data_IF_262171297104
#
_entry.id   IF_262171297104
#
_cell.length_a   1.000
_cell.length_b   1.000
_cell.length_c   1.000
_cell.angle_alpha   90.00
_cell.angle_beta   90.00
_cell.angle_gamma   90.00
#
_symmetry.space_group_name_H-M   'P 1'
#
loop_
_entity.id
_entity.type
_entity.pdbx_description
1 polymer ?
#
# COMPACT_ATOMS: atom_id res chain seq x y z
N UNK A 1 -64.24 -19.40 -19.08
CA UNK A 1 -64.51 -20.80 -19.32
C UNK A 1 -64.98 -20.64 -20.72
N UNK A 2 -63.85 -20.67 -21.30
CA UNK A 2 -64.07 -21.01 -23.22
C UNK A 2 -62.47 -21.16 -23.40
N UNK A 3 -61.89 -22.07 -24.07
CA UNK A 3 -60.54 -22.11 -24.68
C UNK A 3 -60.70 -21.70 -26.09
N UNK A 4 -59.95 -21.36 -26.32
CA UNK A 4 -59.67 -21.41 -27.91
C UNK A 4 -58.10 -21.52 -28.26
N UNK A 5 -57.49 -22.73 -28.68
CA UNK A 5 -55.94 -23.40 -28.88
C UNK A 5 -56.02 -23.05 -30.46
N UNK A 6 -55.14 -22.23 -30.80
CA UNK A 6 -54.59 -21.86 -32.06
C UNK A 6 -52.75 -23.00 -32.12
N UNK A 7 -53.39 -23.63 -32.69
CA UNK A 7 -51.58 -23.99 -33.20
C UNK A 7 -50.88 -23.79 -34.20
N UNK A 8 -49.58 -23.26 -34.59
CA UNK A 8 -48.42 -22.96 -35.34
C UNK A 8 -47.39 -23.84 -35.42
N UNK A 9 -47.25 -25.11 -35.63
CA UNK A 9 -45.93 -25.53 -35.65
C UNK A 9 -45.69 -25.50 -36.99
N UNK A 10 -44.09 -25.82 -37.61
CA UNK A 10 -43.38 -25.33 -39.09
C UNK A 10 -42.47 -24.40 -39.65
N UNK A 11 -41.66 -24.66 -39.11
CA UNK A 11 -40.06 -24.08 -40.16
C UNK A 11 -39.18 -24.54 -39.92
N UNK A 12 -37.74 -25.22 -40.62
CA UNK A 12 -36.98 -26.20 -41.06
C UNK A 12 -36.69 -26.07 -40.59
N UNK A 13 -35.78 -27.58 -40.25
CA UNK A 13 -34.39 -27.75 -40.37
C UNK A 13 -33.37 -27.32 -41.41
N UNK A 14 -32.00 -26.87 -41.07
CA UNK A 14 -31.28 -26.52 -42.23
C UNK A 14 -29.60 -26.36 -41.03
N UNK A 15 -28.91 -26.77 -42.10
CA UNK A 15 -28.15 -28.31 -41.58
C UNK A 15 -26.28 -27.71 -40.98
N UNK A 16 -25.90 -28.80 -40.13
CA UNK A 16 -24.99 -28.90 -39.78
C UNK A 16 -23.56 -28.38 -40.68
N UNK A 17 -22.75 -27.77 -40.32
CA UNK A 17 -21.41 -27.38 -40.64
C UNK A 17 -20.50 -27.47 -39.80
N UNK A 18 -19.43 -29.07 -39.91
CA UNK A 18 -18.62 -29.36 -39.75
C UNK A 18 -17.28 -28.85 -38.95
N UNK A 19 -17.37 -27.93 -38.54
CA UNK A 19 -16.17 -27.46 -37.97
C UNK A 19 -14.70 -27.93 -37.39
N UNK A 20 -14.17 -28.34 -38.03
CA UNK A 20 -13.01 -29.41 -37.89
C UNK A 20 -12.06 -28.79 -36.21
N UNK A 21 -12.20 -29.45 -35.46
CA UNK A 21 -11.45 -28.68 -34.29
C UNK A 21 -9.59 -28.87 -34.87
N UNK A 22 -8.81 -27.89 -34.57
CA UNK A 22 -7.33 -28.05 -34.86
C UNK A 22 -7.16 -27.10 -33.25
N UNK A 23 -6.39 -28.15 -32.78
CA UNK A 23 -5.65 -27.97 -31.24
C UNK A 23 -4.51 -27.10 -32.02
N UNK A 24 -4.06 -26.00 -31.45
CA UNK A 24 -2.88 -25.30 -31.21
C UNK A 24 -2.07 -25.95 -30.21
N UNK A 25 -0.66 -26.87 -30.33
CA UNK A 25 -0.18 -27.36 -29.77
C UNK A 25 0.63 -26.40 -29.07
N UNK A 26 0.85 -26.67 -27.74
CA UNK A 26 1.50 -26.33 -26.36
C UNK A 26 3.56 -26.32 -26.75
N UNK A 27 3.85 -24.98 -26.82
CA UNK A 27 5.03 -24.48 -26.77
C UNK A 27 4.92 -23.29 -25.25
N UNK A 28 5.27 -23.72 -24.20
CA UNK A 28 6.61 -24.40 -23.80
C UNK A 28 7.21 -22.54 -23.84
N UNK A 29 7.44 -21.84 -22.96
CA UNK A 29 8.57 -20.85 -22.49
C UNK A 29 8.36 -20.38 -21.16
N UNK A 30 8.72 -21.23 -20.24
CA UNK A 30 9.18 -20.61 -19.11
C UNK A 30 8.72 -19.65 -17.96
N UNK A 31 7.27 -20.57 -17.52
CA UNK A 31 7.22 -20.07 -16.36
C UNK A 31 8.36 -20.28 -15.09
N UNK A 32 9.07 -19.03 -14.83
CA UNK A 32 9.83 -18.75 -13.41
C UNK A 32 8.75 -18.89 -12.06
N UNK A 33 9.16 -20.19 -11.82
CA UNK A 33 8.08 -20.65 -10.83
C UNK A 33 8.55 -19.90 -9.64
N UNK A 34 8.39 -19.37 -9.06
CA UNK A 34 8.14 -18.86 -7.18
C UNK A 34 7.02 -19.51 -6.42
N UNK A 35 7.55 -21.04 -6.43
CA UNK A 35 6.91 -21.65 -5.40
C UNK A 35 8.23 -21.61 -4.18
N UNK A 36 7.59 -20.72 -3.52
CA UNK A 36 7.67 -20.44 -2.18
C UNK A 36 6.96 -21.77 -0.98
N UNK A 37 7.93 -23.05 -1.48
CA UNK A 37 7.58 -24.19 -0.40
C UNK A 37 7.47 -23.42 1.13
N UNK A 38 6.65 -23.20 1.37
CA UNK A 38 6.13 -23.02 3.08
C UNK A 38 6.16 -24.41 3.74
N UNK A 39 6.93 -25.12 4.03
CA UNK A 39 7.27 -26.02 4.92
C UNK A 39 7.01 -25.78 6.07
N UNK A 40 5.73 -25.42 6.25
CA UNK A 40 5.45 -25.49 8.06
C UNK A 40 6.42 -26.62 8.91
N UNK A 41 6.87 -26.57 9.35
CA UNK A 41 7.10 -27.64 10.33
C UNK A 41 6.59 -26.71 12.07
N UNK A 42 5.63 -28.27 12.80
CA UNK A 42 5.06 -27.60 13.44
C UNK A 42 5.82 -28.75 15.01
N UNK A 43 6.97 -28.32 15.26
CA UNK A 43 7.72 -28.70 16.34
C UNK A 43 8.41 -27.55 17.24
N UNK A 44 7.62 -27.42 18.32
CA UNK A 44 7.62 -26.91 19.55
C UNK A 44 9.10 -26.09 19.92
N UNK A 45 8.80 -24.98 20.57
CA UNK A 45 9.52 -24.36 21.92
C UNK A 45 9.21 -23.40 22.36
N UNK A 46 8.49 -23.77 23.31
CA UNK A 46 7.65 -22.64 24.38
C UNK A 46 9.14 -22.04 25.25
N UNK A 47 9.02 -20.33 24.82
CA UNK A 47 9.96 -20.00 26.24
C UNK A 47 9.39 -19.83 27.51
N UNK A 48 9.62 -20.36 28.93
CA UNK A 48 9.58 -20.29 29.69
C UNK A 48 9.43 -19.12 30.23
N UNK A 49 8.21 -18.59 31.40
CA UNK A 49 8.23 -17.35 32.17
C UNK A 49 8.79 -17.37 33.28
N UNK A 50 8.97 -16.52 33.65
CA UNK A 50 10.07 -16.44 34.95
C UNK A 50 8.63 -15.57 35.69
N UNK A 51 8.90 -16.29 36.82
CA UNK A 51 7.89 -16.07 37.87
C UNK A 51 8.36 -15.01 38.75
N UNK A 52 7.88 -13.75 39.34
CA UNK A 52 7.89 -13.35 40.42
C UNK A 52 9.11 -12.57 41.32
N UNK A 53 8.56 -11.48 41.75
CA UNK A 53 8.98 -11.05 43.17
C UNK A 53 10.65 -10.48 43.53
N UNK A 54 10.74 -9.22 43.45
CA UNK A 54 11.41 -9.00 44.69
C UNK A 54 11.44 -6.97 44.17
N UNK A 55 10.88 -6.83 45.92
CA UNK A 55 10.04 -5.77 46.43
C UNK A 55 10.97 -4.64 46.64
N UNK A 56 12.02 -3.74 46.48
CA UNK A 56 12.40 -2.62 47.01
C UNK A 56 12.15 -1.28 46.97
N UNK A 57 11.72 -0.74 48.25
CA UNK A 57 11.12 0.94 48.20
C UNK A 57 12.98 1.58 48.63
N UNK A 58 12.71 2.44 48.11
CA UNK A 58 13.48 3.74 48.80
C UNK A 58 13.71 4.57 48.04
N UNK A 59 14.06 6.38 47.92
CA UNK A 59 14.35 6.93 47.22
C UNK A 59 14.01 7.97 46.63
N UNK A 60 13.50 9.30 48.08
CA UNK A 60 12.85 10.51 47.10
C UNK A 60 14.37 11.22 46.91
N UNK A 61 14.43 10.96 45.32
CA UNK A 61 15.54 12.14 45.10
C UNK A 61 14.90 13.11 44.05
N UNK A 62 14.66 14.66 44.67
CA UNK A 62 14.24 15.82 44.12
C UNK A 62 14.78 16.43 43.04
N UNK A 63 15.59 16.23 41.66
CA UNK A 63 16.22 16.30 40.42
C UNK A 63 14.89 17.37 39.92
N UNK A 64 15.72 18.24 39.97
CA UNK A 64 15.39 19.50 38.92
C UNK A 64 15.28 19.63 37.38
N UNK A 65 14.07 18.99 36.56
CA UNK A 65 14.28 19.48 35.52
C UNK A 65 14.40 20.18 35.05
N UNK A 66 15.44 20.76 34.60
CA UNK A 66 15.86 21.95 34.24
C UNK A 66 15.23 21.75 32.53
N UNK A 67 14.17 22.45 32.26
CA UNK A 67 13.81 22.87 30.91
C UNK A 67 14.82 23.44 29.55
N UNK A 68 15.52 22.03 29.55
CA UNK A 68 16.25 22.68 28.24
C UNK A 68 14.85 22.69 26.99
N UNK A 69 15.42 24.00 26.38
CA UNK A 69 14.14 24.22 25.70
C UNK A 69 13.73 22.96 23.89
N UNK A 70 12.71 22.53 24.70
CA UNK A 70 11.59 21.66 23.64
C UNK A 70 11.37 22.81 22.33
N UNK A 71 12.44 22.25 21.53
CA UNK A 71 12.91 22.70 20.17
C UNK A 71 11.89 22.02 19.46
N UNK A 72 10.62 23.37 18.98
CA UNK A 72 9.07 23.00 18.52
C UNK A 72 9.55 21.79 17.75
N UNK A 73 8.71 20.72 17.55
CA UNK A 73 8.76 19.48 16.83
C UNK A 73 7.81 19.85 16.74
N UNK A 74 7.05 20.02 15.51
CA UNK A 74 5.56 20.67 14.90
C UNK A 74 4.49 18.77 15.53
N UNK A 75 3.98 19.41 16.44
CA UNK A 75 3.10 18.36 16.71
C UNK A 75 2.20 18.15 15.47
N UNK A 76 2.21 16.78 14.73
CA UNK A 76 1.67 16.35 13.66
C UNK A 76 0.18 16.08 14.04
N UNK A 77 -0.76 16.56 14.35
CA UNK A 77 -1.94 16.57 14.84
C UNK A 77 -2.51 15.41 13.58
N UNK A 78 -3.80 14.87 13.80
CA UNK A 78 -4.37 14.41 12.94
C UNK A 78 -4.92 14.96 11.50
N UNK A 79 -5.92 16.40 11.90
CA UNK A 79 -6.06 17.19 10.93
C UNK A 79 -4.95 17.74 10.17
N UNK A 80 -3.57 18.01 10.88
CA UNK A 80 -2.28 18.15 9.72
C UNK A 80 -2.14 17.04 8.82
N UNK A 81 -2.86 15.80 9.32
CA UNK A 81 -2.65 14.91 7.83
C UNK A 81 -3.50 14.82 6.79
N UNK A 82 -4.51 15.40 7.45
CA UNK A 82 -5.80 15.52 6.31
C UNK A 82 -5.58 16.19 5.65
N UNK A 83 -5.47 17.68 6.04
CA UNK A 83 -4.79 18.69 5.65
C UNK A 83 -3.40 18.93 4.81
N UNK A 84 -3.28 18.12 3.90
CA UNK A 84 -1.96 18.21 3.13
C UNK A 84 -0.80 19.36 3.49
N UNK A 85 -0.12 18.30 4.69
CA UNK A 85 0.58 19.26 5.21
C UNK A 85 1.89 20.17 4.64
N UNK A 86 2.64 20.59 5.32
CA UNK A 86 4.09 21.22 4.48
C UNK A 86 4.56 20.63 3.07
N UNK A 87 4.70 19.18 3.48
CA UNK A 87 5.08 18.10 2.06
C UNK A 87 4.57 18.60 1.70
N UNK A 88 3.13 18.41 0.81
CA UNK A 88 2.59 18.59 -0.29
C UNK A 88 2.25 20.22 -0.48
N UNK A 89 2.69 21.36 0.21
CA UNK A 89 2.40 22.29 0.09
C UNK A 89 3.68 23.14 -0.76
N UNK A 90 4.91 22.35 -1.11
CA UNK A 90 5.91 22.58 -1.37
C UNK A 90 6.26 21.80 -2.81
N UNK A 91 5.09 20.94 -3.66
CA UNK A 91 5.26 20.40 -4.45
C UNK A 91 4.19 20.77 -5.66
N UNK A 92 5.08 21.76 -6.57
CA UNK A 92 4.70 22.77 -7.42
C UNK A 92 3.72 21.46 -8.30
N UNK A 93 2.24 21.72 -8.81
CA UNK A 93 1.20 20.91 -8.85
C UNK A 93 1.95 20.37 -10.51
N UNK A 94 3.31 21.10 -11.17
CA UNK A 94 3.25 20.76 -12.48
C UNK A 94 3.69 19.57 -12.99
N UNK A 95 4.96 18.66 -11.91
CA UNK A 95 5.24 17.19 -12.26
C UNK A 95 4.88 16.23 -10.92
N UNK A 96 3.72 15.68 -11.32
CA UNK A 96 3.53 14.36 -9.61
C UNK A 96 4.61 13.22 -11.16
N UNK A 97 4.56 12.54 -9.65
CA UNK A 97 5.67 11.15 -10.55
C UNK A 97 5.21 10.52 -11.21
N UNK A 98 6.23 10.06 -12.53
CA UNK A 98 5.69 9.05 -13.12
C UNK A 98 5.36 7.75 -12.19
N UNK A 99 4.73 6.86 -13.03
CA UNK A 99 4.90 5.03 -12.33
C UNK A 99 5.94 5.04 -12.56
N UNK A 100 6.65 4.15 -11.48
CA UNK A 100 8.29 3.69 -10.91
C UNK A 100 8.20 2.54 -12.26
N UNK A 101 9.41 2.51 -12.47
CA UNK A 101 9.61 1.16 -13.72
C UNK A 101 9.41 0.34 -12.79
N UNK A 102 8.87 -1.48 -13.83
CA UNK A 102 8.58 -2.53 -13.53
C UNK A 102 9.38 -2.96 -12.54
N UNK A 103 10.35 -3.34 -12.03
CA UNK A 103 11.81 -3.51 -11.13
C UNK A 103 11.34 -2.92 -9.95
N UNK A 104 11.20 -1.27 -10.15
CA UNK A 104 11.72 -0.77 -8.35
C UNK A 104 10.32 -0.60 -8.36
N UNK A 105 9.28 -0.82 -8.75
CA UNK A 105 7.65 -0.77 -8.32
C UNK A 105 7.63 -2.21 -7.55
N UNK A 106 8.55 -3.20 -8.04
CA UNK A 106 8.12 -4.46 -7.28
C UNK A 106 8.55 -4.53 -5.94
N UNK A 107 10.24 -3.62 -6.44
CA UNK A 107 10.86 -4.05 -5.19
C UNK A 107 10.94 -3.01 -4.07
N UNK A 108 9.54 -1.81 -4.25
CA UNK A 108 9.15 -1.08 -3.29
C UNK A 108 8.22 -1.43 -2.89
N UNK A 109 7.28 -2.55 -3.21
CA UNK A 109 6.33 -3.05 -2.39
C UNK A 109 6.72 -4.08 -2.16
N UNK A 110 7.49 -5.16 -2.49
CA UNK A 110 8.49 -6.07 -1.64
C UNK A 110 8.96 -5.71 -0.27
N UNK A 111 9.61 -4.56 -0.75
CA UNK A 111 10.34 -3.92 0.75
C UNK A 111 9.70 -3.38 1.59
N UNK A 112 8.23 -3.05 1.39
CA UNK A 112 7.15 -2.87 2.44
C UNK A 112 6.33 -3.65 3.02
N UNK A 113 6.30 -4.85 2.24
CA UNK A 113 5.45 -5.99 2.55
C UNK A 113 6.61 -6.95 4.03
N UNK A 114 7.58 -6.89 3.46
CA UNK A 114 8.66 -7.76 4.49
C UNK A 114 8.64 -6.89 5.70
N UNK A 115 9.01 -5.14 5.57
CA UNK A 115 9.34 -3.89 6.50
C UNK A 115 8.13 -4.31 7.53
N UNK A 116 7.23 -4.16 6.96
CA UNK A 116 5.66 -3.36 7.59
C UNK A 116 4.48 -4.38 7.98
N UNK A 117 4.62 -5.59 7.26
CA UNK A 117 3.46 -6.77 7.15
C UNK A 117 3.48 -7.49 8.42
N UNK A 118 4.72 -7.74 8.85
CA UNK A 118 5.24 -8.72 9.82
C UNK A 118 4.41 -7.86 11.29
N UNK A 119 4.92 -6.56 11.48
CA UNK A 119 4.64 -5.61 12.63
C UNK A 119 3.21 -5.31 12.21
N UNK A 120 2.84 -4.88 11.10
CA UNK A 120 1.23 -4.09 10.93
C UNK A 120 0.03 -4.57 9.72
N UNK A 121 -0.68 -5.37 9.89
CA UNK A 121 -1.29 -5.97 8.97
C UNK A 121 -2.54 -5.04 8.54
N UNK A 122 -1.95 -3.82 8.35
CA UNK A 122 -2.63 -3.07 8.43
C UNK A 122 -3.54 -2.76 6.81
N UNK A 123 -2.95 -3.04 6.02
CA UNK A 123 -3.21 -3.41 4.66
C UNK A 123 -3.33 -4.74 4.24
N UNK A 124 -5.10 -5.27 3.63
CA UNK A 124 -4.97 -5.92 2.67
C UNK A 124 -3.91 -6.17 1.44
N UNK A 125 -2.61 -7.47 2.22
CA UNK A 125 -1.67 -7.83 0.55
C UNK A 125 -2.22 -8.24 -0.46
N UNK A 126 -3.31 -8.93 -0.17
CA UNK A 126 -3.49 -9.81 -1.18
C UNK A 126 -4.33 -8.85 -2.55
N UNK A 127 -5.05 -7.78 -1.79
CA UNK A 127 -5.24 -6.86 -2.60
C UNK A 127 -4.49 -6.05 -3.71
N UNK A 128 -3.54 -5.48 -2.83
CA UNK A 128 -2.76 -4.41 -3.12
C UNK A 128 -1.58 -5.30 -4.04
N UNK A 129 -1.71 -6.84 -3.95
CA UNK A 129 -0.67 -7.61 -5.03
C UNK A 129 -1.65 -7.41 -6.08
N UNK A 130 -3.27 -7.92 -6.45
CA UNK A 130 -3.87 -7.41 -7.62
C UNK A 130 -3.87 -6.51 -8.51
N UNK A 131 -3.90 -5.57 -7.56
CA UNK A 131 -3.90 -3.91 -7.62
C UNK A 131 -2.31 -3.76 -8.78
N UNK A 132 -1.29 -4.10 -7.87
CA UNK A 132 0.36 -3.82 -8.34
C UNK A 132 0.59 -4.79 -9.94
N UNK A 133 -0.47 -5.69 -9.80
CA UNK A 133 -0.32 -6.64 -11.17
C UNK A 133 -1.13 -5.75 -12.31
N UNK A 134 -1.56 -5.03 -11.82
CA UNK A 134 -2.85 -3.78 -12.98
C UNK A 134 -2.32 -2.39 -12.74
N UNK A 135 -1.16 -2.13 -12.19
CA UNK A 135 -0.74 -0.71 -11.85
C UNK A 135 -0.65 0.40 -13.12
N UNK A 136 -0.58 -0.43 -13.83
CA UNK A 136 -0.51 0.93 -15.14
C UNK A 136 -2.15 1.74 -15.65
N UNK A 137 -3.03 0.72 -15.07
CA UNK A 137 -4.08 0.82 -14.97
C UNK A 137 -4.67 1.68 -13.78
N UNK A 138 -4.24 1.33 -12.62
CA UNK A 138 -4.93 1.50 -11.58
C UNK A 138 -4.44 2.87 -11.05
N UNK A 139 -3.11 3.10 -11.13
CA UNK A 139 -2.50 3.96 -10.52
C UNK A 139 -2.41 5.01 -11.36
N UNK A 140 -3.18 5.12 -11.96
CA UNK A 140 -3.54 6.72 -13.57
C UNK A 140 -5.46 6.71 -13.38
N UNK A 141 -6.03 6.06 -12.74
CA UNK A 141 -7.44 6.00 -12.13
C UNK A 141 -7.46 7.48 -12.34
N UNK A 142 -8.76 8.23 -13.29
CA UNK A 142 -9.42 9.23 -12.95
C UNK A 142 -10.67 9.53 -11.95
N UNK A 143 -11.24 10.39 -11.71
CA UNK A 143 -12.55 10.57 -11.42
C UNK A 143 -13.89 9.48 -11.60
N UNK A 144 -13.48 9.56 -13.27
CA UNK A 144 -14.68 8.70 -13.71
C UNK A 144 -14.49 6.86 -13.67
N UNK A 145 -13.92 6.90 -13.67
CA UNK A 145 -13.10 5.29 -13.00
C UNK A 145 -13.64 4.78 -11.42
N UNK A 146 -14.29 3.33 -11.81
CA UNK A 146 -14.54 2.68 -10.30
C UNK A 146 -14.15 3.13 -8.98
N UNK A 147 -14.23 3.61 -8.65
CA UNK A 147 -14.84 3.69 -7.12
C UNK A 147 -13.24 3.03 -6.04
N UNK A 148 -13.18 1.85 -6.78
CA UNK A 148 -11.99 0.71 -6.57
C UNK A 148 -10.95 1.24 -6.79
N UNK A 149 -10.70 1.19 -8.08
CA UNK A 149 -9.72 1.34 -8.84
C UNK A 149 -8.93 3.06 -8.05
N UNK A 150 -9.87 3.55 -8.14
CA UNK A 150 -9.36 5.04 -7.58
C UNK A 150 -8.73 5.02 -5.99
N UNK A 151 -9.22 3.75 -4.98
CA UNK A 151 -8.74 3.27 -4.03
C UNK A 151 -7.57 2.37 -3.92
N UNK A 152 -7.92 1.48 -4.77
CA UNK A 152 -6.13 0.96 -5.25
C UNK A 152 -5.43 1.80 -5.89
N UNK A 153 -5.15 2.92 -6.31
CA UNK A 153 -4.49 3.65 -6.72
C UNK A 153 -3.58 4.98 -5.63
N UNK A 154 -5.01 5.60 -4.60
CA UNK A 154 -4.60 5.30 -3.29
C UNK A 154 -3.37 4.72 -2.61
N UNK A 155 -3.70 3.29 -2.69
CA UNK A 155 -2.57 2.32 -1.66
C UNK A 155 -1.50 1.92 -1.90
N UNK A 156 -1.41 2.16 -3.66
CA UNK A 156 -0.24 1.72 -4.66
C UNK A 156 0.45 3.14 -4.18
N UNK A 157 0.22 4.14 -4.44
CA UNK A 157 1.09 5.23 -4.19
C UNK A 157 2.05 5.31 -3.01
N UNK A 158 0.27 5.31 -2.00
CA UNK A 158 0.89 5.41 -0.17
C UNK A 158 2.02 4.60 -0.16
N UNK A 159 2.67 2.97 -0.60
CA UNK A 159 2.59 2.16 -0.57
C UNK A 159 4.50 2.34 -1.20
N UNK A 160 4.18 2.66 -2.56
CA UNK A 160 5.49 3.15 -3.00
C UNK A 160 6.38 4.21 -2.12
N UNK A 161 5.11 5.32 -1.75
CA UNK A 161 5.88 6.10 -0.95
C UNK A 161 6.46 5.61 0.81
N UNK A 162 5.81 4.73 1.13
CA UNK A 162 6.38 4.05 2.38
C UNK A 162 7.41 3.26 1.92
N UNK A 163 7.85 2.69 0.81
CA UNK A 163 8.29 1.98 0.29
C UNK A 163 10.32 2.68 -0.08
N UNK A 164 9.75 3.80 -0.52
CA UNK A 164 10.94 4.99 -1.13
C UNK A 164 11.48 5.14 0.28
N UNK A 165 11.17 4.95 1.55
CA UNK A 165 11.79 5.65 2.53
C UNK A 165 12.83 4.52 3.36
N UNK A 166 12.78 3.41 2.79
CA UNK A 166 13.62 1.86 3.10
C UNK A 166 14.69 1.24 1.47
N UNK A 167 14.14 2.01 0.61
CA UNK A 167 15.14 1.52 -0.91
C UNK A 167 16.00 2.79 -0.72
N UNK A 168 17.20 2.43 -0.93
CA UNK A 168 18.60 3.42 -1.26
C UNK A 168 17.98 3.69 -2.86
N UNK A 169 17.71 5.42 -3.45
CA UNK A 169 18.03 5.53 -4.75
C UNK A 169 16.79 4.95 -5.60
N UNK A 170 15.66 5.21 -5.13
CA UNK A 170 14.27 5.36 -4.94
C UNK A 170 14.05 6.63 -6.74
N UNK A 171 13.50 5.70 -7.82
CA UNK A 171 13.14 6.99 -8.81
C UNK A 171 12.78 8.22 -8.27
N UNK A 172 11.69 8.02 -7.37
CA UNK A 172 11.19 9.46 -6.95
C UNK A 172 10.95 9.37 -5.38
N UNK A 173 11.31 10.81 -5.10
CA UNK A 173 11.31 10.56 -3.33
C UNK A 173 10.11 10.35 -3.13
N UNK A 174 9.85 9.69 -1.39
CA UNK A 174 8.52 9.31 -1.06
C UNK A 174 7.92 10.79 -0.90
N UNK A 175 8.32 11.87 -0.82
CA UNK A 175 7.51 12.80 -0.61
C UNK A 175 6.26 12.52 -2.14
N UNK A 176 6.94 13.07 -2.74
CA UNK A 176 6.30 12.81 -4.99
C UNK A 176 5.35 11.67 -4.95
N UNK A 177 6.16 10.15 -4.44
CA UNK A 177 5.17 9.43 -4.29
C UNK A 177 3.57 9.94 -3.44
N UNK A 178 3.97 10.21 -2.22
CA UNK A 178 2.56 10.85 -1.27
C UNK A 178 1.85 11.87 -1.68
N UNK A 179 2.35 12.70 -2.04
CA UNK A 179 1.64 13.36 -3.07
C UNK A 179 0.87 13.17 -4.40
N UNK A 180 0.74 12.61 -5.15
CA UNK A 180 0.35 11.45 -5.86
C UNK A 180 -1.03 10.35 -4.82
N UNK A 181 -0.55 10.03 -3.63
CA UNK A 181 -1.64 9.18 -3.33
C UNK A 181 -2.30 10.49 -3.01
N UNK A 182 -1.99 11.82 -2.21
CA UNK A 182 -2.96 12.52 -1.57
C UNK A 182 -3.85 13.21 -2.17
N UNK A 183 -3.59 12.74 -4.01
CA UNK A 183 -5.20 13.40 -4.80
C UNK A 183 -6.20 12.38 -4.75
N UNK A 184 -5.90 10.97 -4.41
CA UNK A 184 -7.01 10.09 -4.54
C UNK A 184 -7.99 9.85 -2.89
N UNK A 185 -7.15 10.94 -2.20
CA UNK A 185 -7.40 10.37 -0.53
C UNK A 185 -9.00 11.24 -0.02
N UNK A 186 -9.53 12.09 -1.25
CA UNK A 186 -10.62 12.47 -0.64
C UNK A 186 -11.77 11.23 -1.05
N UNK A 187 -11.43 10.60 -2.18
CA UNK A 187 -12.41 9.43 -2.89
C UNK A 187 -12.26 8.49 -1.52
N UNK A 188 -11.45 8.14 -0.86
CA UNK A 188 -11.10 7.06 0.17
C UNK A 188 -11.88 7.38 1.67
N UNK A 189 -11.69 8.91 1.64
CA UNK A 189 -12.42 9.34 3.00
C UNK A 189 -13.57 9.50 2.78
N UNK A 190 -14.36 9.59 1.53
CA UNK A 190 -15.73 9.92 1.63
C UNK A 190 -16.20 8.35 1.59
N UNK A 191 -15.97 6.99 1.53
CA UNK A 191 -16.44 5.55 1.88
C UNK A 191 -16.68 5.36 3.15
N UNK A 192 -16.03 6.36 4.63
CA UNK A 192 -16.67 6.08 5.70
C UNK A 192 -16.49 4.21 5.65
N UNK A 193 -15.81 3.46 5.14
CA UNK A 193 -15.68 2.06 5.14
C UNK A 193 -14.09 1.39 5.87
N UNK A 194 -13.99 0.26 6.06
CA UNK A 194 -12.75 -0.43 5.94
C UNK A 194 -11.33 0.46 6.22
N UNK A 195 -11.86 0.65 4.33
CA UNK A 195 -10.74 1.28 3.33
C UNK A 195 -10.03 2.71 3.81
N UNK A 196 -11.31 3.58 4.15
CA UNK A 196 -11.03 4.71 5.07
C UNK A 196 -10.12 4.37 6.46
N UNK A 197 -10.28 3.74 7.47
CA UNK A 197 -9.22 3.06 8.17
C UNK A 197 -8.24 2.91 8.39
N UNK A 198 -8.09 1.98 7.38
CA UNK A 198 -6.58 1.47 6.63
C UNK A 198 -5.84 2.92 5.81
N UNK A 199 -6.52 3.57 5.23
CA UNK A 199 -5.39 4.44 5.00
C UNK A 199 -5.39 5.36 5.96
N UNK A 200 -5.93 6.04 6.87
CA UNK A 200 -5.76 6.42 8.18
C UNK A 200 -4.02 5.93 8.41
N UNK A 201 -4.04 4.83 8.61
CA UNK A 201 -3.33 3.92 9.03
C UNK A 201 -2.09 3.70 8.93
N UNK A 202 -2.67 3.84 7.05
CA UNK A 202 -1.05 4.38 5.76
C UNK A 202 -0.35 5.55 6.46
N UNK A 203 -1.65 6.44 6.38
CA UNK A 203 -1.20 8.04 6.40
C UNK A 203 0.08 7.83 7.59
N UNK A 204 -0.46 7.50 8.55
CA UNK A 204 0.13 7.52 9.67
C UNK A 204 1.37 6.94 10.08
N UNK A 205 1.16 5.87 9.83
CA UNK A 205 2.97 4.79 9.23
C UNK A 205 3.86 5.67 7.81
N UNK A 206 3.24 6.13 6.83
CA UNK A 206 4.23 7.55 6.36
C UNK A 206 5.01 8.46 7.25
N UNK A 207 3.95 8.88 7.82
CA UNK A 207 4.86 10.35 8.79
C UNK A 207 5.52 9.88 10.11
N UNK A 208 5.28 8.84 10.60
CA UNK A 208 6.28 8.27 11.65
C UNK A 208 7.72 8.25 11.30
N UNK A 209 7.18 7.89 9.81
CA UNK A 209 8.48 7.39 8.68
C UNK A 209 9.34 8.46 7.99
N UNK A 210 8.78 9.39 7.67
CA UNK A 210 9.29 10.77 7.20
C UNK A 210 9.68 11.78 7.57
N UNK A 211 10.96 11.14 9.12
CA UNK A 211 11.06 11.50 10.29
C UNK A 211 12.28 12.78 9.49
N UNK A 212 11.86 13.99 8.94
CA UNK A 212 12.75 15.38 9.12
C UNK A 212 13.87 15.40 7.68
N UNK A 213 13.84 15.12 6.84
CA UNK A 213 14.80 15.96 5.92
C UNK A 213 15.67 17.10 6.43
N UNK A 214 15.59 17.29 7.50
CA UNK A 214 16.56 18.45 7.76
C UNK A 214 17.82 18.39 8.31
N UNK A 215 18.69 18.34 7.52
CA UNK A 215 19.90 18.57 7.57
C UNK A 215 21.22 17.64 7.75
N UNK A 216 21.45 17.20 6.33
CA UNK A 216 22.76 16.81 5.80
C UNK A 216 23.07 16.91 4.22
N UNK A 217 23.08 18.25 4.75
CA UNK A 217 24.12 19.04 3.39
C UNK A 217 25.03 20.32 3.98
N UNK A 218 25.92 19.96 5.18
CA UNK A 218 26.76 20.91 5.63
C UNK A 218 27.39 19.88 6.52
N UNK A 219 28.75 19.97 5.98
CA UNK A 219 30.08 20.54 6.04
C UNK A 219 30.82 20.18 7.68
N UNK A 220 30.86 18.65 7.63
CA UNK A 220 32.19 17.78 8.35
C UNK A 220 32.73 17.19 8.35
N UNK A 221 33.24 17.14 6.84
CA UNK A 221 34.19 16.56 6.00
C UNK A 221 35.22 17.92 5.67
N UNK A 222 35.81 18.36 7.09
CA UNK A 222 37.59 18.70 6.51
C UNK A 222 38.21 18.78 8.35
N UNK A 223 39.22 18.45 8.30
CA UNK A 223 40.06 18.09 9.41
C UNK A 223 39.71 17.78 10.46
#
# INVERSE_FOLDING_TARGET
MRAHRVALDNLPNAPEASVVRRLPTTTTEAEDGYALDFNENPEARSPARPSNESRQTAGLGHDRYRTHGFRSRSIVTMFNLLEAGPVASNLDSGSLPGLPSAKMASHLVQTVYLYTQARYCIVDWAKVRDWHLQKDRICFSTQEDDVQDQIGAFFLWAIYAIGAQFVPNAEHTPEEYYARAHSYLEVVLAQQNLHTIQAFLTLIQFYFRASVSEGSKSHWRSR
#
